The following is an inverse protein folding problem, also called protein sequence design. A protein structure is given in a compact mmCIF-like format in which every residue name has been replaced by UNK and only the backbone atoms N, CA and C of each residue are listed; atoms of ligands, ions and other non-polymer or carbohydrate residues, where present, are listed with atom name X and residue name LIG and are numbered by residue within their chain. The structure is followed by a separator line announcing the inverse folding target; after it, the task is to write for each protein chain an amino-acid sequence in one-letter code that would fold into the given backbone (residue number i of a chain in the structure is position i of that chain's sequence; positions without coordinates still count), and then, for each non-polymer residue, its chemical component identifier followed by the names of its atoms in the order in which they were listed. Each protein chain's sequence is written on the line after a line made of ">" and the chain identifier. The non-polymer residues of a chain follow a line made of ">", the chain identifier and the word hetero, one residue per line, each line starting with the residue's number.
data_IF_057163701119
#
_entry.id   IF_057163701119
#
_cell.length_a   1.000
_cell.length_b   1.000
_cell.length_c   1.000
_cell.angle_alpha   90.00
_cell.angle_beta   90.00
_cell.angle_gamma   90.00
#
_symmetry.space_group_name_H-M   'P 1'
#
loop_
_entity.id
_entity.type
_entity.pdbx_description
1 polymer ?
#
# COMPACT_ATOMS: atom_id res chain seq x y z
N UNK A 1 52.26 31.09 34.41
CA UNK A 1 51.05 31.18 33.27
C UNK A 1 49.86 29.72 33.08
N UNK A 2 48.95 29.76 33.44
CA UNK A 2 48.38 28.82 33.48
C UNK A 2 47.39 28.93 32.17
N UNK A 3 47.24 27.72 31.22
CA UNK A 3 46.74 27.85 30.06
C UNK A 3 45.30 27.18 30.45
N UNK A 4 43.91 27.87 30.09
CA UNK A 4 42.76 27.24 30.35
C UNK A 4 42.53 26.95 29.12
N UNK A 5 41.76 25.92 28.71
CA UNK A 5 41.13 25.44 27.54
C UNK A 5 39.86 25.50 27.85
N UNK A 6 39.34 26.48 27.53
CA UNK A 6 37.76 26.27 27.31
C UNK A 6 37.07 25.59 26.60
N UNK A 7 36.71 24.23 25.77
CA UNK A 7 35.74 24.05 25.06
C UNK A 7 34.40 24.61 25.26
N UNK A 8 33.90 25.96 24.45
CA UNK A 8 32.92 26.45 23.80
C UNK A 8 32.30 25.87 22.82
N UNK A 9 31.25 24.69 23.96
CA UNK A 9 30.29 24.11 23.03
C UNK A 9 28.95 24.98 22.65
N UNK A 10 29.27 25.35 21.73
CA UNK A 10 28.21 26.60 20.36
C UNK A 10 26.66 25.83 20.29
N UNK A 11 26.55 25.72 21.58
CA UNK A 11 25.04 25.27 21.48
C UNK A 11 23.81 26.47 21.19
N UNK A 12 24.06 27.27 20.05
CA UNK A 12 23.11 28.46 20.06
C UNK A 12 21.62 28.08 19.26
N UNK A 13 21.55 26.53 19.35
CA UNK A 13 20.48 26.45 18.51
C UNK A 13 19.67 24.84 19.27
N UNK A 14 18.40 25.78 19.96
CA UNK A 14 17.85 24.46 20.94
C UNK A 14 17.04 23.46 20.02
N UNK A 15 17.36 23.56 18.66
CA UNK A 15 16.86 22.37 17.96
C UNK A 15 18.24 21.50 17.39
N UNK A 16 19.00 21.48 18.16
CA UNK A 16 20.57 20.64 17.46
C UNK A 16 20.51 20.39 18.70
N UNK A 17 20.29 18.41 18.25
CA UNK A 17 20.62 17.01 19.20
C UNK A 17 22.26 16.72 19.20
N UNK A 18 22.79 15.71 19.85
CA UNK A 18 24.30 15.64 19.50
C UNK A 18 24.39 14.46 18.22
N UNK A 19 22.65 13.90 18.32
CA UNK A 19 22.81 13.23 16.96
C UNK A 19 23.05 13.84 15.48
N UNK A 20 22.16 15.73 15.34
CA UNK A 20 22.59 16.16 14.57
C UNK A 20 23.27 16.76 14.08
N UNK A 21 23.96 17.20 15.01
CA UNK A 21 25.54 18.17 15.32
C UNK A 21 26.55 17.08 14.79
N UNK A 22 26.49 15.59 15.22
CA UNK A 22 27.83 14.88 15.24
C UNK A 22 27.54 14.02 13.94
N UNK A 23 26.90 13.92 13.23
CA UNK A 23 26.20 13.36 11.60
C UNK A 23 26.07 12.30 12.42
N UNK A 24 25.81 11.45 13.40
CA UNK A 24 25.38 10.07 13.99
C UNK A 24 24.14 9.89 13.57
N UNK A 25 23.29 10.95 13.45
CA UNK A 25 21.93 10.62 12.95
C UNK A 25 21.55 10.04 11.52
N UNK A 26 22.73 10.68 10.26
CA UNK A 26 22.52 9.62 9.16
C UNK A 26 22.94 8.55 8.94
N UNK A 27 23.81 8.33 10.29
CA UNK A 27 23.71 6.96 9.93
C UNK A 27 23.40 6.26 10.70
N UNK A 28 23.02 6.75 11.93
CA UNK A 28 21.73 6.06 12.11
C UNK A 28 20.44 5.39 11.04
N UNK A 29 19.97 6.67 10.40
CA UNK A 29 19.17 6.30 10.07
C UNK A 29 19.83 5.80 8.59
N UNK A 30 20.63 5.33 7.85
CA UNK A 30 21.04 4.54 7.01
C UNK A 30 21.12 2.81 7.53
N UNK A 31 21.49 2.62 9.03
CA UNK A 31 21.28 1.64 9.50
C UNK A 31 20.10 1.35 9.96
N UNK A 32 19.03 2.38 9.72
CA UNK A 32 17.78 1.32 10.52
C UNK A 32 16.96 1.14 8.86
N UNK A 33 16.72 2.34 7.97
CA UNK A 33 16.68 1.82 6.99
C UNK A 33 17.13 0.64 5.93
N UNK A 34 18.28 -0.28 6.66
CA UNK A 34 18.72 -1.30 6.19
C UNK A 34 18.43 -2.70 7.33
N UNK A 35 18.33 -2.35 8.72
CA UNK A 35 17.31 -3.48 9.12
C UNK A 35 16.53 -3.52 10.50
N UNK A 36 16.56 -1.87 10.15
CA UNK A 36 15.27 -1.65 10.93
C UNK A 36 13.84 -2.23 10.57
N UNK A 37 12.99 -2.42 11.30
CA UNK A 37 11.66 -3.16 11.57
C UNK A 37 10.84 -2.10 12.16
N UNK A 38 9.34 -1.97 10.61
CA UNK A 38 8.45 -0.85 10.55
C UNK A 38 7.44 -1.57 11.83
N UNK A 39 7.38 -1.05 12.83
CA UNK A 39 6.04 -1.46 13.95
C UNK A 39 4.92 -0.64 13.43
N UNK A 40 4.06 -0.58 13.10
CA UNK A 40 2.41 -0.36 13.55
C UNK A 40 2.20 0.67 14.70
N UNK A 41 2.20 1.79 15.04
CA UNK A 41 1.64 2.40 16.01
C UNK A 41 0.15 2.32 16.16
N UNK A 42 -0.43 1.31 15.47
CA UNK A 42 -2.04 1.17 15.74
C UNK A 42 -2.31 -0.30 16.41
N UNK A 43 -1.34 -1.22 15.31
CA UNK A 43 -1.81 -2.40 15.45
C UNK A 43 -0.44 -3.43 15.76
N UNK A 44 0.57 -2.66 16.36
CA UNK A 44 1.80 -3.20 17.19
C UNK A 44 2.67 -4.12 15.95
N UNK A 45 1.78 -4.75 14.81
CA UNK A 45 2.49 -5.53 13.58
C UNK A 45 3.42 -5.18 12.97
N UNK A 46 4.52 -6.32 12.79
CA UNK A 46 5.78 -5.34 11.74
C UNK A 46 4.91 -5.30 10.98
N UNK A 47 4.89 -4.21 10.14
CA UNK A 47 4.56 -3.73 8.43
C UNK A 47 5.88 -4.25 8.00
N UNK A 48 5.51 -5.59 7.25
CA UNK A 48 6.60 -5.40 6.18
C UNK A 48 6.18 -4.59 4.36
N UNK A 49 7.46 -4.93 4.21
CA UNK A 49 6.84 -3.93 2.57
C UNK A 49 7.07 -5.42 1.89
N UNK A 50 5.50 -5.80 1.08
CA UNK A 50 5.19 -6.62 0.05
C UNK A 50 5.55 -6.52 -1.04
N UNK A 51 6.54 -7.33 -1.73
CA UNK A 51 6.60 -7.31 -3.07
C UNK A 51 5.90 -7.56 -3.85
N UNK A 52 5.89 -7.63 -5.13
CA UNK A 52 4.79 -8.17 -6.55
C UNK A 52 5.56 -9.17 -6.01
N UNK A 53 6.54 -9.94 -5.84
CA UNK A 53 7.39 -11.33 -5.53
C UNK A 53 6.29 -12.41 -4.71
N UNK A 54 6.38 -11.56 -3.61
CA UNK A 54 5.56 -12.07 -2.64
C UNK A 54 4.09 -12.65 -2.49
N UNK A 55 3.59 -11.72 -3.14
CA UNK A 55 1.88 -11.68 -3.78
C UNK A 55 2.11 -12.84 -4.67
N UNK A 56 2.88 -12.71 -5.41
CA UNK A 56 3.01 -14.14 -6.91
C UNK A 56 3.44 -15.69 -5.70
N UNK A 57 4.28 -15.26 -4.78
CA UNK A 57 4.23 -16.34 -4.35
C UNK A 57 3.20 -17.21 -3.68
N UNK A 58 3.09 -16.51 -2.74
CA UNK A 58 1.72 -16.48 -1.50
C UNK A 58 0.52 -16.79 -2.80
N UNK A 59 0.05 -16.17 -3.60
CA UNK A 59 -1.06 -16.99 -4.47
C UNK A 59 -0.46 -18.41 -5.25
N UNK A 60 0.65 -18.43 -5.70
CA UNK A 60 0.60 -19.71 -5.84
C UNK A 60 1.32 -21.41 -5.19
N UNK A 61 0.94 -20.66 -3.61
CA UNK A 61 0.94 -21.79 -2.93
C UNK A 61 -0.59 -22.05 -2.91
N UNK A 62 -1.42 -21.90 -3.87
CA UNK A 62 -2.56 -22.44 -3.72
C UNK A 62 -2.96 -23.33 -4.32
N UNK A 63 -3.84 -24.58 -4.41
CA UNK A 63 -4.00 -25.82 -5.64
C UNK A 63 -4.09 -24.74 -6.85
N UNK A 64 -3.73 -25.56 -7.83
CA UNK A 64 -4.30 -25.52 -9.44
C UNK A 64 -6.18 -25.83 -9.24
N UNK A 65 -6.19 -24.65 -10.55
CA UNK A 65 -8.20 -24.29 -10.52
C UNK A 65 -8.45 -23.74 -9.25
N UNK A 66 -7.52 -22.75 -8.15
CA UNK A 66 -8.27 -22.30 -7.31
C UNK A 66 -7.97 -20.68 -8.41
N UNK A 67 -9.34 -20.75 -8.27
CA UNK A 67 -10.21 -19.00 -8.23
C UNK A 67 -9.75 -17.71 -7.52
N UNK A 68 -9.14 -16.64 -7.74
CA UNK A 68 -9.01 -15.82 -7.43
C UNK A 68 -8.87 -14.52 -8.27
N UNK A 69 -9.38 -13.12 -7.56
CA UNK A 69 -9.25 -11.67 -8.20
C UNK A 69 -8.08 -10.86 -7.51
N UNK A 70 -7.84 -10.17 -8.07
CA UNK A 70 -6.80 -8.73 -7.94
C UNK A 70 -7.92 -7.37 -7.69
N UNK A 71 -7.57 -6.91 -6.57
CA UNK A 71 -8.34 -5.59 -6.58
C UNK A 71 -8.07 -4.73 -6.20
N UNK A 72 -7.94 -3.30 -5.95
CA UNK A 72 -7.14 -2.08 -5.52
C UNK A 72 -8.53 -0.78 -4.76
N UNK A 73 -7.97 -0.91 -3.60
CA UNK A 73 -9.46 0.26 -2.83
C UNK A 73 -9.02 1.53 -3.94
N UNK A 74 -10.51 2.11 -3.88
CA UNK A 74 -10.57 3.21 -5.24
C UNK A 74 -10.22 4.44 -3.61
N UNK A 75 -9.17 5.06 -4.39
CA UNK A 75 -8.43 6.18 -3.37
C UNK A 75 -9.02 7.34 -4.02
N UNK A 76 -9.46 8.23 -3.02
CA UNK A 76 -10.24 10.24 -3.30
C UNK A 76 -8.70 10.66 -3.08
N UNK A 77 -8.46 11.15 -4.76
CA UNK A 77 -7.16 12.39 -4.25
C UNK A 77 -7.72 13.84 -3.61
N UNK A 78 -7.26 14.77 -2.65
CA UNK A 78 -7.82 15.73 -2.26
C UNK A 78 -8.62 16.72 -3.27
N UNK A 79 -10.13 16.91 -2.66
CA UNK A 79 -11.07 17.72 -3.76
C UNK A 79 -11.74 17.41 -4.32
N UNK A 80 -11.63 15.68 -5.01
CA UNK A 80 -12.34 15.06 -6.09
C UNK A 80 -13.11 14.41 -5.56
N UNK A 81 -14.67 13.96 -6.02
CA UNK A 81 -15.60 13.81 -5.38
C UNK A 81 -15.37 11.69 -6.00
N UNK A 82 -16.34 11.16 -5.63
CA UNK A 82 -16.49 9.68 -5.61
C UNK A 82 -16.75 9.36 -7.40
N UNK A 83 -17.74 10.55 -7.90
CA UNK A 83 -18.07 10.01 -8.92
C UNK A 83 -17.77 10.65 -10.08
N UNK A 84 -16.33 11.36 -9.75
CA UNK A 84 -15.82 12.03 -10.58
C UNK A 84 -14.31 10.86 -10.93
N UNK A 85 -14.00 10.52 -10.02
CA UNK A 85 -12.94 9.09 -9.27
C UNK A 85 -13.60 8.11 -10.75
N UNK A 86 -14.76 7.54 -10.61
CA UNK A 86 -15.42 6.40 -11.26
C UNK A 86 -15.51 6.92 -12.40
N UNK A 87 -15.44 7.57 -13.20
CA UNK A 87 -15.65 8.49 -14.51
C UNK A 87 -14.44 8.26 -15.07
N UNK A 88 -13.61 8.92 -14.44
CA UNK A 88 -11.87 8.89 -14.91
C UNK A 88 -11.38 6.99 -14.62
N UNK A 89 -11.58 6.67 -13.87
CA UNK A 89 -11.39 4.88 -13.62
C UNK A 89 -12.36 4.46 -15.81
N UNK A 90 -13.64 4.49 -15.52
CA UNK A 90 -14.26 4.35 -16.57
C UNK A 90 -13.61 4.61 -17.80
N UNK A 91 -13.06 6.10 -18.05
CA UNK A 91 -12.18 6.08 -19.22
C UNK A 91 -11.01 5.76 -20.01
N UNK A 92 -10.31 5.29 -18.58
CA UNK A 92 -9.00 4.64 -18.56
C UNK A 92 -9.30 3.19 -18.93
N UNK A 93 -10.40 2.50 -19.17
CA UNK A 93 -10.84 1.29 -19.76
C UNK A 93 -11.30 0.23 -18.21
N UNK A 94 -11.37 0.89 -17.44
CA UNK A 94 -11.90 -0.54 -15.75
C UNK A 94 -13.59 -0.18 -15.80
N UNK A 95 -13.75 -1.39 -16.19
CA UNK A 95 -15.15 -1.80 -15.82
C UNK A 95 -16.16 -2.33 -14.89
N UNK A 96 -15.35 -2.64 -14.09
CA UNK A 96 -16.03 -3.56 -12.59
C UNK A 96 -15.21 -2.66 -11.28
N UNK A 97 -16.43 -2.93 -10.40
CA UNK A 97 -15.59 -2.62 -8.67
C UNK A 97 -16.63 -3.07 -7.90
N UNK A 98 -15.99 -3.80 -6.42
CA UNK A 98 -16.62 -4.31 -5.98
C UNK A 98 -16.75 -3.54 -4.78
N UNK A 99 -18.11 -3.65 -3.93
CA UNK A 99 -18.72 -3.38 -2.99
C UNK A 99 -18.87 -4.43 -2.21
N UNK A 100 -18.35 -4.55 -1.16
CA UNK A 100 -18.33 -5.90 -0.15
C UNK A 100 -18.02 -6.72 -1.17
N UNK A 101 -18.77 -8.11 -1.11
CA UNK A 101 -18.44 -8.99 -1.39
C UNK A 101 -19.24 -9.41 -3.16
N UNK A 102 -19.83 -8.21 -3.43
CA UNK A 102 -20.20 -8.20 -4.86
C UNK A 102 -20.18 -6.82 -5.89
N UNK A 103 -19.57 -7.77 -6.77
CA UNK A 103 -18.84 -6.96 -8.00
C UNK A 103 -20.07 -6.35 -9.09
N UNK A 104 -20.36 -5.31 -9.11
CA UNK A 104 -21.27 -4.32 -10.31
C UNK A 104 -20.11 -3.67 -11.28
N UNK A 105 -20.83 -3.19 -12.01
CA UNK A 105 -20.17 -2.22 -13.58
C UNK A 105 -20.37 -0.94 -13.06
N UNK A 106 -19.03 -0.45 -12.96
CA UNK A 106 -18.94 0.73 -12.88
C UNK A 106 -20.57 2.14 -13.43
N UNK A 107 -20.75 1.71 -14.22
CA UNK A 107 -21.75 2.29 -14.58
C UNK A 107 -23.42 2.05 -14.00
N UNK A 108 -23.64 0.87 -13.28
CA UNK A 108 -24.10 0.70 -12.39
C UNK A 108 -24.04 1.11 -10.66
N UNK A 109 -22.91 1.42 -10.76
CA UNK A 109 -22.63 2.65 -9.46
C UNK A 109 -23.18 3.50 -9.72
N UNK A 110 -22.37 4.42 -10.69
CA UNK A 110 -22.53 5.54 -10.79
C UNK A 110 -24.04 5.91 -10.68
N UNK A 111 -25.14 5.33 -10.89
CA UNK A 111 -26.60 5.52 -11.31
C UNK A 111 -27.01 5.46 -10.20
N UNK A 112 -26.45 5.03 -9.08
CA UNK A 112 -27.49 4.21 -7.66
C UNK A 112 -26.39 5.18 -6.88
N UNK A 113 -27.08 6.06 -6.12
CA UNK A 113 -26.24 7.01 -5.22
C UNK A 113 -26.29 6.15 -3.58
N UNK A 114 -26.94 5.56 -3.42
CA UNK A 114 -26.45 4.29 -1.99
C UNK A 114 -25.23 3.83 -2.27
N UNK A 115 -24.84 3.04 -3.30
CA UNK A 115 -23.78 2.41 -3.88
C UNK A 115 -22.58 3.50 -4.07
N UNK A 116 -22.76 4.45 -4.29
CA UNK A 116 -21.94 5.97 -4.02
C UNK A 116 -21.58 5.95 -2.90
N UNK A 117 -22.41 5.95 -2.06
CA UNK A 117 -22.24 6.07 -0.88
C UNK A 117 -21.29 5.40 0.11
N UNK A 118 -20.96 4.06 0.05
CA UNK A 118 -20.35 2.88 0.36
C UNK A 118 -19.15 3.17 0.65
N UNK A 119 -18.29 2.73 2.01
CA UNK A 119 -17.50 3.52 2.69
C UNK A 119 -16.25 2.65 2.39
N UNK A 120 -16.43 2.02 0.99
CA UNK A 120 -15.40 0.92 0.53
C UNK A 120 -15.70 0.52 -0.84
N UNK A 121 -15.09 0.96 -1.93
CA UNK A 121 -14.81 0.67 -3.15
C UNK A 121 -13.99 0.04 -3.19
N UNK A 122 -13.64 -0.66 -4.23
CA UNK A 122 -12.34 -1.63 -4.87
C UNK A 122 -12.75 -2.08 -6.07
N UNK A 123 -11.24 -1.30 -6.80
CA UNK A 123 -11.89 -1.42 -8.16
C UNK A 123 -11.23 -3.18 -8.71
N UNK A 124 -11.57 -3.67 -9.59
CA UNK A 124 -11.03 -5.34 -10.15
C UNK A 124 -10.15 -4.54 -10.83
N UNK A 125 -9.20 -5.36 -10.91
CA UNK A 125 -8.29 -5.22 -11.74
C UNK A 125 -8.01 -6.44 -12.61
N UNK A 126 -8.23 -8.06 -12.04
CA UNK A 126 -8.00 -9.17 -12.82
C UNK A 126 -8.89 -9.92 -12.19
N UNK A 127 -8.82 -11.19 -12.60
CA UNK A 127 -10.02 -11.95 -12.28
C UNK A 127 -9.17 -13.70 -12.98
N UNK A 128 -8.55 -14.33 -12.23
CA UNK A 128 -7.25 -15.31 -12.83
C UNK A 128 -7.55 -16.76 -11.62
N UNK A 129 -7.02 -17.43 -12.35
CA UNK A 129 -7.16 -19.50 -11.52
C UNK A 129 -5.85 -19.53 -11.59
N UNK A 130 -5.54 -20.34 -10.45
CA UNK A 130 -4.06 -20.69 -10.20
C UNK A 130 -3.62 -21.77 -11.45
N UNK A 131 -2.53 -21.82 -11.65
CA UNK A 131 -1.95 -22.63 -13.01
C UNK A 131 -0.68 -22.81 -12.79
N UNK A 132 -0.10 -23.72 -13.18
CA UNK A 132 1.38 -24.53 -13.57
C UNK A 132 1.92 -23.33 -14.90
N UNK A 133 1.01 -22.84 -15.67
CA UNK A 133 1.83 -22.04 -16.65
C UNK A 133 2.52 -20.74 -16.26
N UNK A 134 3.37 -20.61 -16.76
CA UNK A 134 4.64 -19.49 -16.62
C UNK A 134 3.97 -18.08 -16.99
N UNK A 135 2.83 -17.85 -17.98
CA UNK A 135 2.28 -16.60 -18.13
C UNK A 135 1.61 -16.29 -16.72
N UNK A 136 1.25 -17.39 -16.03
CA UNK A 136 0.11 -16.58 -15.28
C UNK A 136 1.35 -15.54 -14.35
N UNK A 137 2.40 -16.40 -14.30
CA UNK A 137 3.33 -15.45 -13.15
C UNK A 137 3.60 -14.17 -13.30
N UNK A 138 4.26 -13.81 -15.11
CA UNK A 138 3.74 -12.53 -15.46
C UNK A 138 2.50 -11.77 -14.98
N UNK A 139 1.42 -12.72 -16.02
CA UNK A 139 0.06 -11.77 -15.47
C UNK A 139 -0.45 -11.50 -14.04
N UNK A 140 -0.29 -12.58 -13.39
CA UNK A 140 -0.29 -11.79 -11.49
C UNK A 140 0.90 -10.95 -11.34
N UNK A 141 2.06 -10.44 -12.07
CA UNK A 141 2.61 -9.59 -11.22
C UNK A 141 2.20 -8.31 -11.89
N UNK A 142 2.19 -8.52 -13.47
CA UNK A 142 1.76 -7.31 -13.84
C UNK A 142 0.45 -6.68 -13.10
N UNK A 143 -0.58 -7.32 -12.82
CA UNK A 143 -1.92 -7.40 -12.30
C UNK A 143 -1.47 -6.49 -11.11
N UNK A 144 -0.85 -7.01 -10.06
CA UNK A 144 -0.40 -6.81 -8.36
C UNK A 144 0.34 -5.36 -8.88
N UNK A 145 1.02 -4.75 -10.55
CA UNK A 145 1.41 -3.52 -9.75
C UNK A 145 0.76 -2.73 -10.21
N UNK A 146 -0.11 -3.11 -11.24
CA UNK A 146 -1.82 -1.98 -11.73
C UNK A 146 -2.18 -1.66 -10.32
N UNK A 147 -2.44 -2.95 -9.63
CA UNK A 147 -3.34 -3.24 -8.52
C UNK A 147 -2.48 -1.98 -7.17
N UNK A 148 -1.05 -1.99 -7.23
CA UNK A 148 -0.39 -1.22 -6.07
C UNK A 148 -0.32 0.38 -6.47
N UNK A 149 -0.15 0.37 -8.56
CA UNK A 149 -0.34 1.84 -9.06
C UNK A 149 -1.77 2.85 -8.26
N UNK A 150 -2.76 1.79 -8.51
CA UNK A 150 -4.12 2.50 -8.89
C UNK A 150 -4.64 2.49 -7.26
N UNK A 151 -4.32 1.78 -6.13
CA UNK A 151 -4.64 1.25 -4.81
C UNK A 151 -3.80 2.37 -3.89
N UNK A 152 -2.66 3.15 -4.60
CA UNK A 152 -2.41 3.96 -3.79
C UNK A 152 -1.19 2.96 -2.52
N UNK A 153 -0.29 2.09 -3.49
CA UNK A 153 0.73 1.25 -2.77
C UNK A 153 -0.08 -0.01 -2.03
N UNK A 154 -1.11 -0.13 -2.30
CA UNK A 154 -2.79 -1.14 -2.04
C UNK A 154 -2.89 -2.00 -2.74
N UNK A 155 -2.52 -3.42 -2.38
CA UNK A 155 -3.29 -4.18 -3.56
C UNK A 155 -4.02 -5.61 -2.34
N UNK A 156 -5.13 -5.54 -2.85
CA UNK A 156 -5.66 -6.77 -2.60
C UNK A 156 -6.34 -8.17 -3.41
N UNK A 157 -5.60 -9.27 -2.43
CA UNK A 157 -6.21 -10.57 -3.47
C UNK A 157 -7.15 -11.45 -2.87
N UNK A 158 -8.24 -11.82 -3.73
CA UNK A 158 -9.10 -12.61 -2.80
C UNK A 158 -9.04 -13.79 -3.47
N UNK A 159 -9.03 -15.05 -3.22
CA UNK A 159 -8.73 -16.02 -3.51
C UNK A 159 -10.21 -16.63 -2.88
N UNK A 160 -10.93 -17.59 -3.63
CA UNK A 160 -11.94 -18.24 -3.79
C UNK A 160 -11.84 -19.53 -3.42
N UNK A 161 -11.57 -20.41 -1.92
CA UNK A 161 -11.65 -21.67 -2.25
C UNK A 161 -13.12 -22.03 -1.85
N UNK A 162 -12.24 -23.35 -1.46
CA UNK A 162 -14.50 -24.46 -1.05
C UNK A 162 -14.76 -24.10 0.26
N UNK A 163 -13.62 -23.62 0.80
CA UNK A 163 -13.95 -23.11 2.51
C UNK A 163 -14.75 -22.06 3.05
N UNK A 164 -14.59 -21.07 1.46
CA UNK A 164 -15.25 -19.64 1.44
C UNK A 164 -13.77 -18.63 1.04
N UNK A 165 -13.88 -17.44 1.04
CA UNK A 165 -13.13 -16.61 0.49
C UNK A 165 -11.76 -15.90 1.24
N UNK A 166 -10.98 -15.77 1.36
CA UNK A 166 -9.76 -15.86 2.06
C UNK A 166 -9.44 -14.36 1.41
N UNK A 167 -9.46 -13.40 2.18
CA UNK A 167 -9.21 -11.84 1.52
C UNK A 167 -7.57 -11.61 2.21
N UNK A 168 -6.81 -11.10 1.39
CA UNK A 168 -5.17 -10.96 1.72
C UNK A 168 -5.13 -9.80 1.24
N UNK A 169 -5.12 -8.64 1.78
CA UNK A 169 -4.50 -7.07 2.03
C UNK A 169 -2.78 -6.91 2.01
N UNK A 170 -2.23 -6.88 0.77
CA UNK A 170 -1.17 -6.22 0.79
C UNK A 170 -0.57 -4.91 0.54
N UNK A 171 0.53 -4.42 1.44
CA UNK A 171 0.51 -2.46 1.06
C UNK A 171 2.30 -2.79 0.96
N UNK A 172 2.48 -2.11 -0.32
CA UNK A 172 3.73 -1.51 -0.60
C UNK A 172 3.98 -0.37 -0.41
N UNK A 173 4.84 0.22 0.55
CA UNK A 173 5.27 1.46 1.27
C UNK A 173 6.42 1.41 0.41
N UNK A 174 5.85 2.38 -0.72
CA UNK A 174 6.63 2.90 -1.57
C UNK A 174 6.72 4.74 -1.27
N UNK A 175 6.12 5.43 -0.32
CA UNK A 175 6.24 6.87 0.24
C UNK A 175 5.58 6.12 1.59
N UNK A 176 6.46 5.95 2.73
CA UNK A 176 6.13 7.24 4.21
C UNK A 176 6.02 8.61 3.55
N UNK A 177 5.13 8.53 3.59
CA UNK A 177 4.12 10.33 3.50
C UNK A 177 5.24 10.86 4.67
N UNK A 178 6.68 12.10 4.31
CA UNK A 178 6.54 12.62 4.88
C UNK A 178 6.00 13.72 5.82
N UNK A 179 4.85 13.70 6.00
CA UNK A 179 4.22 14.59 6.37
C UNK A 179 3.50 14.03 7.44
N UNK A 180 3.96 12.52 8.02
CA UNK A 180 3.26 12.05 9.39
C UNK A 180 3.66 12.10 10.41
N UNK A 181 5.36 12.25 10.10
CA UNK A 181 6.25 12.36 11.46
C UNK A 181 6.85 13.48 11.98
N UNK A 182 6.34 14.89 11.42
CA UNK A 182 6.79 16.08 12.34
C UNK A 182 5.16 16.72 12.77
N UNK A 183 4.37 16.43 12.67
CA UNK A 183 3.14 17.19 13.62
C UNK A 183 2.77 16.40 14.76
N UNK A 184 3.32 15.63 14.65
CA UNK A 184 3.10 14.98 16.58
C UNK A 184 4.24 14.86 17.80
N UNK A 185 5.08 15.70 17.28
CA UNK A 185 6.34 15.54 18.45
C UNK A 185 6.44 16.99 18.82
#
# INVERSE_FOLDING_TARGET
>A
PAIAIEQKVNTRNPRSTVGTSTEIYEYLRLLYARIGKTISPVSGIEVKKHQVSDIVKEVLGYPAGTRFAVYAPVVLPDGRGIEEQLEILQKEGYTRLSIGETVYRIGEVLADDTLLSSPVIELLIDRLVVSDDKTLKSRLADSAETAFFEGHDTCIIRIYTSEGTVVKESVSYTHLRAHETLSDL
#
